data_IF_897788511647
#
_entry.id   IF_897788511647
#
_cell.length_a   1.000
_cell.length_b   1.000
_cell.length_c   1.000
_cell.angle_alpha   90.00
_cell.angle_beta   90.00
_cell.angle_gamma   90.00
#
_symmetry.space_group_name_H-M   'P 1'
#
loop_
_entity.id
_entity.type
_entity.pdbx_description
1 polymer ?
#
# COMPACT_ATOMS: atom_id res chain seq x y z
N UNK A 1 -43.31 17.82 22.60
CA UNK A 1 -44.68 17.05 21.49
C UNK A 1 -43.29 16.91 20.45
N UNK A 2 -42.62 16.13 20.78
CA UNK A 2 -41.36 15.64 19.61
C UNK A 2 -41.10 13.95 19.78
N UNK A 3 -41.86 13.28 20.23
CA UNK A 3 -41.88 11.63 20.02
C UNK A 3 -42.14 11.00 19.04
N UNK A 4 -43.41 11.40 18.66
CA UNK A 4 -44.17 10.99 17.29
C UNK A 4 -43.25 10.88 15.95
N UNK A 5 -42.66 12.71 16.11
CA UNK A 5 -41.93 12.46 14.74
C UNK A 5 -40.27 12.35 14.19
N UNK A 6 -39.77 11.53 15.81
CA UNK A 6 -38.55 10.89 15.97
C UNK A 6 -38.72 9.38 15.16
N UNK A 7 -40.41 8.64 15.47
CA UNK A 7 -40.49 7.36 15.77
C UNK A 7 -40.98 7.65 14.02
N UNK A 8 -41.52 8.43 13.04
CA UNK A 8 -41.88 8.07 11.78
C UNK A 8 -40.61 8.52 11.25
N UNK A 9 -39.43 9.04 11.48
CA UNK A 9 -38.29 9.71 10.68
C UNK A 9 -37.46 7.65 10.44
N UNK A 10 -37.76 7.44 11.68
CA UNK A 10 -36.63 5.96 11.98
C UNK A 10 -37.42 4.86 10.84
N UNK A 11 -38.58 5.12 10.73
CA UNK A 11 -39.78 4.00 10.10
C UNK A 11 -39.14 4.15 7.99
N UNK A 12 -39.03 5.73 7.76
CA UNK A 12 -39.00 5.76 6.39
C UNK A 12 -37.44 5.39 6.20
N UNK A 13 -36.38 5.49 6.87
CA UNK A 13 -35.51 5.00 6.90
C UNK A 13 -35.09 3.85 6.72
N UNK A 14 -36.13 2.36 6.83
CA UNK A 14 -36.07 1.32 6.97
C UNK A 14 -37.03 0.84 6.38
N UNK A 15 -36.78 1.11 4.67
CA UNK A 15 -37.38 0.63 3.74
C UNK A 15 -36.70 -0.53 3.14
N UNK A 16 -37.20 -2.24 3.52
CA UNK A 16 -36.02 -3.35 2.86
C UNK A 16 -36.36 -3.38 1.43
N UNK A 17 -34.92 -3.17 1.17
CA UNK A 17 -35.51 -4.30 -0.20
C UNK A 17 -35.69 -5.67 -0.33
N UNK A 18 -36.62 -6.50 -0.31
CA UNK A 18 -36.82 -7.90 0.34
C UNK A 18 -35.50 -8.39 -0.70
N UNK A 19 -34.74 -9.09 0.00
CA UNK A 19 -33.93 -10.33 0.13
C UNK A 19 -34.58 -11.29 1.33
N UNK A 20 -34.62 -12.54 1.48
CA UNK A 20 -35.79 -13.57 2.43
C UNK A 20 -34.57 -13.93 3.48
N UNK A 21 -34.79 -13.21 4.65
CA UNK A 21 -34.57 -14.48 5.84
C UNK A 21 -33.24 -14.47 6.29
N UNK A 22 -33.33 -14.56 7.83
CA UNK A 22 -32.32 -14.95 8.87
C UNK A 22 -31.12 -13.89 9.33
N UNK A 23 -31.70 -12.77 9.75
CA UNK A 23 -30.47 -12.10 10.73
C UNK A 23 -31.45 -11.25 11.68
N UNK A 24 -31.93 -11.90 12.36
CA UNK A 24 -32.11 -11.02 13.65
C UNK A 24 -31.63 -11.12 15.19
N UNK A 25 -30.71 -12.84 15.16
CA UNK A 25 -30.06 -13.02 15.94
C UNK A 25 -28.46 -12.60 15.47
N UNK A 26 -28.23 -12.35 14.31
CA UNK A 26 -26.60 -11.71 14.36
C UNK A 26 -26.37 -10.41 14.66
N UNK A 27 -27.13 -9.44 14.67
CA UNK A 27 -26.84 -7.97 14.80
C UNK A 27 -26.74 -8.11 16.85
N UNK A 28 -27.19 -8.66 17.55
CA UNK A 28 -27.04 -8.35 18.87
C UNK A 28 -25.28 -9.34 19.45
N UNK A 29 -25.05 -10.55 18.43
CA UNK A 29 -24.09 -10.98 18.59
C UNK A 29 -22.71 -9.99 18.08
N UNK A 30 -22.75 -8.96 16.88
CA UNK A 30 -21.69 -8.56 16.12
C UNK A 30 -21.47 -7.42 17.23
N UNK A 31 -22.47 -6.63 18.09
CA UNK A 31 -22.47 -5.52 18.91
C UNK A 31 -21.13 -6.30 20.33
N UNK A 32 -21.36 -7.75 20.30
CA UNK A 32 -20.63 -7.76 21.82
C UNK A 32 -19.04 -8.22 21.17
N UNK A 33 -18.61 -8.31 19.97
CA UNK A 33 -17.47 -8.47 19.26
C UNK A 33 -16.32 -7.03 19.43
N UNK A 34 -15.96 -6.10 20.60
CA UNK A 34 -15.68 -5.15 20.60
C UNK A 34 -13.85 -6.17 20.64
N UNK A 35 -12.92 -4.68 20.61
CA UNK A 35 -11.69 -4.99 19.85
C UNK A 35 -11.00 -5.76 18.72
N UNK A 36 -9.88 -5.83 18.84
CA UNK A 36 -8.62 -6.49 18.42
C UNK A 36 -8.88 -7.97 18.31
N UNK A 37 -9.89 -8.71 17.13
CA UNK A 37 -9.92 -10.36 17.06
C UNK A 37 -9.15 -10.80 16.03
N UNK A 38 -8.75 -12.29 16.41
CA UNK A 38 -8.06 -12.51 15.26
C UNK A 38 -8.38 -13.95 15.43
N UNK A 39 -8.95 -14.94 14.58
CA UNK A 39 -9.50 -16.57 14.48
C UNK A 39 -8.22 -16.92 14.17
N UNK A 40 -7.73 -17.80 14.86
CA UNK A 40 -6.60 -18.64 14.52
C UNK A 40 -7.29 -19.80 13.47
N UNK A 41 -5.97 -19.60 12.44
CA UNK A 41 -6.45 -20.60 10.83
C UNK A 41 -5.42 -22.20 11.21
N UNK A 42 -5.70 -22.88 10.29
CA UNK A 42 -4.70 -24.11 9.99
C UNK A 42 -3.65 -24.34 11.78
N UNK A 43 -3.85 -24.18 12.73
CA UNK A 43 -3.49 -24.11 13.83
C UNK A 43 -2.26 -23.23 14.32
N UNK A 44 -1.76 -22.52 13.24
CA UNK A 44 -1.07 -21.52 13.75
C UNK A 44 -1.11 -20.32 13.77
N UNK A 45 -0.83 -19.92 15.38
CA UNK A 45 -1.04 -19.19 16.63
C UNK A 45 -0.04 -18.43 16.45
N UNK A 46 1.29 -18.48 15.83
CA UNK A 46 2.21 -17.19 15.73
C UNK A 46 1.91 -16.54 14.92
N UNK A 47 1.62 -16.84 13.49
CA UNK A 47 0.82 -15.92 12.39
C UNK A 47 -0.40 -15.01 12.83
N UNK A 48 -1.27 -16.01 13.76
CA UNK A 48 -2.13 -14.90 14.01
C UNK A 48 -2.15 -13.96 15.18
N UNK A 49 -0.97 -14.03 15.88
CA UNK A 49 -0.54 -13.00 17.11
C UNK A 49 0.17 -11.53 16.39
N UNK A 50 1.11 -12.35 15.10
CA UNK A 50 1.89 -10.91 14.59
C UNK A 50 1.05 -10.23 13.89
N UNK A 51 -0.61 -10.73 13.38
CA UNK A 51 -1.30 -10.28 12.40
C UNK A 51 -2.08 -9.45 13.40
N UNK A 52 -2.42 -10.03 14.73
CA UNK A 52 -3.51 -9.28 15.87
C UNK A 52 -2.31 -7.81 16.30
N UNK A 53 -0.98 -8.02 16.71
CA UNK A 53 0.21 -7.16 17.02
C UNK A 53 0.16 -6.45 15.78
N UNK A 54 0.03 -6.50 14.42
CA UNK A 54 0.18 -5.23 13.53
C UNK A 54 -1.24 -4.94 13.11
N UNK A 55 -2.22 -5.10 13.41
CA UNK A 55 -4.05 -4.48 14.00
C UNK A 55 -3.90 -3.80 14.79
N UNK A 56 -2.92 -4.24 16.03
CA UNK A 56 -2.99 -3.81 17.33
C UNK A 56 -1.97 -2.00 17.24
N UNK A 57 -0.59 -2.11 16.42
CA UNK A 57 0.22 -1.16 16.30
C UNK A 57 -0.28 -0.28 14.98
N UNK A 58 -1.54 -0.43 14.07
CA UNK A 58 -1.75 0.38 12.92
C UNK A 58 -3.17 0.89 13.66
N UNK A 59 -3.46 0.34 14.31
CA UNK A 59 -4.65 1.19 15.12
C UNK A 59 -4.29 2.35 16.01
N UNK A 60 -3.15 2.37 16.23
CA UNK A 60 -2.54 3.39 17.49
C UNK A 60 -2.55 2.75 18.59
N UNK A 61 -3.03 1.71 18.95
CA UNK A 61 -3.57 1.28 20.35
C UNK A 61 -2.29 0.66 21.04
N UNK A 62 -1.80 0.16 20.43
CA UNK A 62 -0.56 0.37 21.30
C UNK A 62 0.51 1.22 21.46
N UNK A 63 0.21 2.39 20.89
CA UNK A 63 0.83 3.85 21.29
C UNK A 63 0.00 4.39 22.98
N UNK A 64 -1.32 4.10 22.33
CA UNK A 64 -1.88 4.65 23.58
C UNK A 64 -1.82 3.78 25.14
N UNK A 65 -1.53 2.40 24.82
CA UNK A 65 -1.39 1.76 26.13
C UNK A 65 -0.11 2.20 26.58
N UNK A 66 1.25 2.43 25.57
CA UNK A 66 2.52 2.42 26.06
C UNK A 66 2.44 4.08 26.63
N UNK A 67 1.50 4.89 25.90
CA UNK A 67 1.85 6.24 26.35
C UNK A 67 0.73 6.49 27.77
N UNK A 68 0.33 5.90 28.18
CA UNK A 68 -0.50 6.24 29.21
C UNK A 68 -0.08 7.08 30.50
N UNK A 69 -0.60 8.21 30.78
CA UNK A 69 0.35 9.21 31.77
C UNK A 69 0.02 8.12 32.93
N UNK A 70 0.98 8.34 33.74
CA UNK A 70 1.22 8.10 35.26
C UNK A 70 1.05 8.78 35.92
N UNK A 71 1.54 10.22 35.62
CA UNK A 71 1.04 11.28 36.35
C UNK A 71 0.26 12.34 35.45
N UNK A 72 -0.73 13.63 36.21
CA UNK A 72 -1.21 14.36 36.24
C UNK A 72 0.12 15.23 35.04
N UNK A 73 -0.04 15.85 34.14
CA UNK A 73 0.60 17.07 33.03
C UNK A 73 -0.43 18.31 33.03
N UNK A 74 0.15 19.20 33.85
CA UNK A 74 -0.55 20.03 33.19
C UNK A 74 -0.77 20.88 31.95
N UNK A 75 -2.01 21.69 31.62
CA UNK A 75 -2.40 22.19 30.18
C UNK A 75 -1.01 22.74 29.51
N UNK A 76 -0.31 23.61 30.09
CA UNK A 76 0.58 24.26 29.65
C UNK A 76 2.03 23.24 29.19
N UNK A 77 2.22 22.75 29.84
CA UNK A 77 3.05 21.16 29.32
C UNK A 77 2.57 20.31 28.20
N UNK A 78 1.21 19.99 28.09
CA UNK A 78 0.51 19.56 27.21
C UNK A 78 0.78 20.06 25.78
N UNK A 79 0.33 21.39 25.41
CA UNK A 79 0.43 22.22 24.96
C UNK A 79 1.95 22.17 24.04
N UNK A 80 3.22 22.39 24.90
CA UNK A 80 4.80 22.08 24.73
C UNK A 80 5.00 20.57 24.15
N UNK A 81 4.45 19.96 24.41
CA UNK A 81 4.93 18.18 23.87
C UNK A 81 4.26 17.62 22.88
N UNK A 82 2.57 18.70 22.50
CA UNK A 82 2.07 18.67 21.54
C UNK A 82 2.54 19.43 20.10
N UNK A 83 3.56 20.67 20.25
CA UNK A 83 4.38 21.38 19.78
C UNK A 83 5.83 20.53 19.41
N UNK A 84 6.31 19.85 20.35
CA UNK A 84 7.10 19.43 19.77
C UNK A 84 6.92 18.28 19.00
N UNK A 85 5.82 17.21 19.36
CA UNK A 85 5.89 16.34 18.30
C UNK A 85 5.46 16.41 17.13
N UNK A 86 4.72 17.56 16.95
CA UNK A 86 4.51 18.14 15.36
C UNK A 86 5.58 18.59 14.98
N UNK A 87 6.79 19.24 15.72
CA UNK A 87 7.52 19.68 14.87
C UNK A 87 8.80 18.36 14.61
N UNK A 88 8.98 17.52 15.46
CA UNK A 88 9.22 16.77 15.17
C UNK A 88 9.12 15.52 13.68
N UNK A 89 7.79 15.73 13.74
CA UNK A 89 7.11 14.76 12.78
C UNK A 89 7.01 15.62 11.47
N UNK A 90 7.18 17.09 11.35
CA UNK A 90 7.39 17.97 10.07
C UNK A 90 8.83 17.55 9.59
N UNK A 91 9.73 17.75 10.72
CA UNK A 91 10.96 17.41 10.72
C UNK A 91 11.61 16.21 9.49
N UNK A 92 10.80 14.40 10.17
CA UNK A 92 11.09 13.72 9.45
C UNK A 92 10.39 13.69 8.49
N UNK A 93 9.58 14.32 7.86
CA UNK A 93 8.94 14.42 6.60
C UNK A 93 9.76 15.26 5.47
N UNK A 94 10.05 15.98 6.08
CA UNK A 94 10.79 16.62 5.33
C UNK A 94 12.35 16.33 4.85
N UNK A 95 12.89 15.76 6.22
CA UNK A 95 14.35 14.48 5.63
C UNK A 95 13.68 13.03 4.56
N UNK A 96 12.93 12.77 4.95
CA UNK A 96 12.01 12.04 4.07
C UNK A 96 12.15 11.65 2.62
N UNK A 97 11.33 13.39 2.23
CA UNK A 97 10.85 14.18 0.63
C UNK A 97 12.48 13.91 0.94
N UNK A 98 13.20 14.78 1.45
CA UNK A 98 14.79 15.07 0.60
C UNK A 98 15.56 13.75 0.35
N UNK A 99 15.21 12.70 1.28
CA UNK A 99 16.01 11.55 0.54
C UNK A 99 15.33 10.69 -0.61
N UNK A 100 13.77 10.64 -0.88
CA UNK A 100 12.98 10.16 -1.78
C UNK A 100 13.44 11.27 -3.09
N UNK A 101 14.00 12.51 -2.81
CA UNK A 101 14.44 13.11 -4.47
C UNK A 101 16.33 12.71 -4.49
N UNK A 102 16.70 12.77 -3.80
CA UNK A 102 17.84 11.85 -4.19
C UNK A 102 17.84 10.55 -4.56
N UNK A 103 17.18 9.74 -3.88
CA UNK A 103 17.26 8.53 -4.10
C UNK A 103 16.30 7.93 -5.69
N UNK A 104 15.76 8.85 -6.45
CA UNK A 104 14.76 9.10 -7.43
C UNK A 104 15.78 9.59 -8.76
N UNK A 105 16.76 10.52 -8.06
CA UNK A 105 17.68 11.00 -8.88
C UNK A 105 18.50 10.22 -9.37
N UNK A 106 19.21 9.60 -8.48
CA UNK A 106 20.40 8.75 -8.45
C UNK A 106 19.98 7.09 -9.26
N UNK A 107 18.43 6.90 -8.88
CA UNK A 107 18.14 5.76 -9.93
C UNK A 107 17.92 6.18 -11.20
N UNK A 108 17.62 7.15 -11.41
CA UNK A 108 17.68 8.04 -12.70
C UNK A 108 18.67 7.94 -13.35
N UNK A 109 19.23 8.45 -13.06
CA UNK A 109 20.81 8.95 -13.57
C UNK A 109 21.50 6.95 -14.08
N UNK A 110 20.94 5.81 -13.01
CA UNK A 110 21.87 4.77 -13.57
C UNK A 110 21.24 4.07 -14.72
N UNK A 111 19.81 4.10 -14.62
CA UNK A 111 19.04 4.22 -15.95
C UNK A 111 19.08 4.68 -17.32
N UNK A 112 19.60 6.24 -17.04
CA UNK A 112 20.21 6.64 -18.06
C UNK A 112 21.68 6.14 -18.89
N UNK A 113 22.42 6.04 -17.66
CA UNK A 113 23.67 5.06 -18.13
C UNK A 113 23.91 3.89 -18.83
N UNK A 114 22.78 3.17 -18.14
CA UNK A 114 22.44 1.83 -18.73
C UNK A 114 22.17 1.65 -20.47
N UNK A 115 21.17 2.97 -20.32
CA UNK A 115 20.19 2.70 -21.61
C UNK A 115 21.44 3.19 -22.83
N UNK A 116 22.49 4.29 -22.26
CA UNK A 116 23.28 4.83 -23.77
C UNK A 116 24.49 3.47 -23.65
N UNK A 117 24.77 3.11 -22.29
CA UNK A 117 25.88 1.92 -22.80
C UNK A 117 25.17 1.06 -24.03
N UNK A 118 23.96 0.61 -23.37
CA UNK A 118 22.80 -0.61 -24.63
C UNK A 118 22.90 0.26 -25.52
N UNK A 119 22.92 1.59 -26.00
CA UNK A 119 22.45 1.72 -27.37
C UNK A 119 23.96 1.92 -27.73
N UNK A 120 25.07 2.23 -27.25
CA UNK A 120 26.61 1.98 -27.63
C UNK A 120 26.93 0.81 -28.39
N UNK A 121 26.41 -0.19 -26.91
CA UNK A 121 26.42 -1.82 -27.66
C UNK A 121 25.71 -2.39 -28.88
N UNK A 122 24.53 -1.62 -29.08
CA UNK A 122 24.15 -1.84 -30.44
C UNK A 122 24.81 -1.36 -31.25
N UNK A 123 25.12 0.08 -31.56
CA UNK A 123 25.56 0.23 -32.37
C UNK A 123 26.96 0.00 -32.59
N UNK A 124 27.73 -1.01 -31.96
CA UNK A 124 29.22 -2.11 -32.61
C UNK A 124 28.46 -3.26 -32.90
N UNK A 125 27.40 -3.58 -32.55
CA UNK A 125 27.06 -4.95 -33.37
C UNK A 125 26.36 -4.65 -34.57
N UNK A 126 25.80 -3.54 -35.13
CA UNK A 126 25.63 -3.26 -36.47
C UNK A 126 26.90 -3.22 -37.59
N UNK A 127 28.03 -2.88 -37.14
CA UNK A 127 28.98 -2.73 -37.50
C UNK A 127 29.76 -3.64 -38.13
N UNK A 128 29.81 -4.83 -37.32
CA UNK A 128 30.54 -6.28 -37.41
C UNK A 128 29.55 -6.84 -37.84
N UNK A 129 28.40 -6.95 -38.42
CA UNK A 129 27.52 -7.75 -38.83
C UNK A 129 26.97 -7.55 -40.22
N UNK A 130 28.07 -6.59 -41.10
CA UNK A 130 27.89 -6.71 -42.42
C UNK A 130 28.97 -7.35 -43.06
N UNK A 131 29.71 -7.92 -42.71
CA UNK A 131 30.96 -8.79 -43.72
C UNK A 131 30.53 -10.32 -43.69
N UNK A 132 29.67 -11.11 -43.47
CA UNK A 132 29.52 -12.09 -43.68
C UNK A 132 27.90 -13.11 -43.49
N UNK A 133 27.36 -12.47 -45.08
CA UNK A 133 25.77 -12.89 -45.24
C UNK A 133 25.33 -13.05 -46.34
N UNK A 134 26.51 -13.45 -47.20
CA UNK A 134 25.66 -13.68 -48.85
C UNK A 134 25.68 -15.42 -48.54
N UNK A 135 24.81 -15.92 -47.98
CA UNK A 135 24.49 -17.30 -48.09
C UNK A 135 23.49 -17.90 -46.92
N UNK A 136 22.61 -18.36 -47.14
CA UNK A 136 21.10 -18.42 -46.07
C UNK A 136 20.39 -16.93 -45.90
N UNK A 137 19.83 -16.59 -46.82
CA UNK A 137 18.38 -16.30 -46.80
C UNK A 137 17.41 -17.93 -47.26
N UNK A 138 16.84 -18.52 -46.25
CA UNK A 138 16.27 -19.42 -46.87
C UNK A 138 15.18 -20.05 -45.41
N UNK A 139 15.31 -20.26 -44.69
CA UNK A 139 14.50 -20.98 -43.50
C UNK A 139 14.89 -20.54 -42.35
N UNK A 140 14.48 -19.40 -41.68
CA UNK A 140 14.11 -19.20 -40.27
C UNK A 140 13.49 -18.01 -39.59
N UNK A 141 12.71 -17.45 -40.91
CA UNK A 141 11.77 -16.20 -40.44
C UNK A 141 10.34 -16.50 -40.27
N UNK A 142 10.01 -17.49 -39.46
CA UNK A 142 8.60 -17.34 -39.26
C UNK A 142 8.46 -18.45 -38.38
N UNK A 143 8.90 -18.02 -36.89
CA UNK A 143 8.25 -18.46 -35.28
C UNK A 143 8.48 -17.67 -34.28
N UNK A 144 8.92 -15.92 -34.51
CA UNK A 144 9.27 -15.31 -33.51
C UNK A 144 8.30 -14.24 -33.51
N UNK A 145 6.64 -14.43 -34.28
CA UNK A 145 5.56 -13.20 -33.69
C UNK A 145 4.85 -13.73 -33.02
N UNK A 146 4.83 -14.76 -31.96
CA UNK A 146 3.70 -15.58 -31.43
C UNK A 146 3.68 -15.48 -29.89
N UNK A 147 4.68 -14.78 -29.20
CA UNK A 147 5.28 -13.97 -27.59
C UNK A 147 5.04 -12.79 -27.73
N UNK A 148 3.74 -12.01 -27.36
CA UNK A 148 3.62 -10.66 -26.93
C UNK A 148 3.67 -10.46 -25.44
N UNK A 149 4.64 -11.64 -24.63
CA UNK A 149 5.02 -11.36 -23.21
C UNK A 149 6.04 -10.29 -23.11
N UNK A 150 5.66 -9.04 -22.40
CA UNK A 150 6.45 -7.92 -21.93
C UNK A 150 6.75 -8.71 -20.46
N UNK A 151 8.16 -8.75 -19.86
CA UNK A 151 7.88 -9.19 -18.53
C UNK A 151 7.39 -8.32 -17.45
N UNK A 152 6.63 -8.52 -17.02
CA UNK A 152 5.75 -8.15 -16.10
C UNK A 152 6.27 -7.28 -14.62
N UNK A 153 7.72 -7.35 -14.27
CA UNK A 153 8.23 -6.69 -13.23
C UNK A 153 8.17 -4.86 -13.75
N UNK A 154 8.27 -5.01 -15.77
CA UNK A 154 8.68 -3.57 -15.42
C UNK A 154 7.25 -2.30 -15.38
N UNK A 155 6.19 -3.31 -15.78
CA UNK A 155 4.47 -3.04 -16.01
C UNK A 155 4.18 -2.30 -14.19
N UNK A 156 5.01 -2.80 -12.94
CA UNK A 156 4.43 -2.80 -11.79
C UNK A 156 4.67 -1.34 -11.42
N UNK A 157 6.37 -1.35 -11.74
CA UNK A 157 7.47 0.14 -11.99
C UNK A 157 6.47 0.84 -12.34
N UNK A 158 6.08 0.95 -13.33
CA UNK A 158 5.53 2.18 -13.56
C UNK A 158 4.17 2.51 -12.81
N UNK A 159 3.71 2.17 -12.25
CA UNK A 159 2.62 2.91 -11.64
C UNK A 159 2.73 3.49 -10.27
N UNK A 160 4.00 2.90 -9.66
CA UNK A 160 4.19 3.66 -8.38
C UNK A 160 5.02 5.22 -9.15
N UNK A 161 5.16 4.98 -10.08
CA UNK A 161 6.05 6.80 -10.32
C UNK A 161 4.98 7.91 -10.55
N UNK A 162 3.57 7.54 -10.72
CA UNK A 162 2.80 8.63 -11.35
C UNK A 162 1.35 8.22 -10.72
N UNK A 163 1.51 8.42 -8.77
CA UNK A 163 0.49 8.27 -7.78
C UNK A 163 0.99 9.44 -6.92
#
# INVERSE_FOLDING_TARGET
MNAIARRASNFLRRLPSQGVSLVSQGEHQIQQWRGIRVKVRNGNLEQALRYMQFNMQSSGMERLIKSRQTHHLKNSEKRILARKRLEHRIRSQGISRKLQIILCNKVRQVIKKSMIIGLSVAHTRSKQGIHTRNHLHSVHWQMCARCGALPGPVREALKYLYS
#
